data_IF_841624450507
#
_entry.id   IF_841624450507
#
_cell.length_a   1.000
_cell.length_b   1.000
_cell.length_c   1.000
_cell.angle_alpha   90.00
_cell.angle_beta   90.00
_cell.angle_gamma   90.00
#
_symmetry.space_group_name_H-M   'P 1'
#
loop_
_entity.id
_entity.type
_entity.pdbx_description
1 polymer ?
#
# COMPACT_ATOMS: atom_id res chain seq x y z
N UNK A 1 -21.79 6.06 4.47
CA UNK A 1 -20.35 5.73 3.79
C UNK A 1 -20.34 5.01 2.30
N UNK A 2 -20.73 5.37 1.16
CA UNK A 2 -20.16 4.28 0.18
C UNK A 2 -18.88 3.65 0.24
N UNK A 3 -18.96 2.54 0.31
CA UNK A 3 -17.97 1.68 -0.21
C UNK A 3 -17.41 1.46 -1.18
N UNK A 4 -15.95 2.20 -1.34
CA UNK A 4 -15.93 2.24 -3.51
C UNK A 4 -14.99 1.14 -3.36
N UNK A 5 -14.65 0.33 -2.41
CA UNK A 5 -14.26 -1.04 -2.73
C UNK A 5 -14.23 -2.20 -2.87
N UNK A 6 -13.97 -3.19 -3.32
CA UNK A 6 -14.54 -4.32 -3.25
C UNK A 6 -13.33 -5.53 -3.18
N UNK A 7 -13.70 -6.39 -2.23
CA UNK A 7 -12.54 -7.42 -2.80
C UNK A 7 -12.79 -8.45 -3.63
N UNK A 8 -12.32 -8.74 -4.62
CA UNK A 8 -13.00 -9.38 -6.03
C UNK A 8 -12.34 -10.66 -6.09
N UNK A 9 -10.86 -10.83 -5.42
CA UNK A 9 -10.37 -12.23 -5.40
C UNK A 9 -9.29 -12.25 -3.99
N UNK A 10 -9.05 -13.48 -3.76
CA UNK A 10 -7.78 -14.00 -2.90
C UNK A 10 -6.97 -15.05 -3.40
N UNK A 11 -5.78 -15.27 -2.57
CA UNK A 11 -5.49 -16.26 -3.20
C UNK A 11 -3.75 -16.28 -2.34
N UNK A 12 -3.20 -17.61 -1.99
CA UNK A 12 -1.87 -17.72 -1.71
C UNK A 12 -1.06 -17.60 -2.37
N UNK A 13 0.68 -17.03 -2.37
CA UNK A 13 1.78 -16.53 -3.50
C UNK A 13 2.65 -16.73 -2.82
N UNK A 14 3.84 -17.30 -3.13
CA UNK A 14 5.23 -17.02 -3.03
C UNK A 14 5.68 -16.06 -3.85
N UNK A 15 6.43 -14.80 -3.32
CA UNK A 15 7.22 -13.89 -3.58
C UNK A 15 8.61 -14.07 -3.51
N UNK A 16 9.86 -13.88 -4.29
CA UNK A 16 10.39 -13.66 -4.29
C UNK A 16 11.34 -12.38 -3.48
N UNK A 17 10.34 -11.90 -2.83
CA UNK A 17 10.68 -10.63 -1.69
C UNK A 17 9.33 -10.84 -0.67
N UNK A 18 10.13 -11.53 0.30
CA UNK A 18 9.62 -12.11 1.76
C UNK A 18 8.31 -13.32 1.55
N UNK A 19 9.07 -14.01 0.60
CA UNK A 19 8.29 -15.42 0.51
C UNK A 19 6.92 -15.96 0.47
N UNK A 20 6.15 -16.20 1.72
CA UNK A 20 5.02 -16.59 1.42
C UNK A 20 3.48 -15.58 1.60
N UNK A 21 2.70 -14.95 0.70
CA UNK A 21 1.72 -13.70 1.10
C UNK A 21 0.59 -14.31 0.88
N UNK A 22 -0.19 -13.96 1.31
CA UNK A 22 -2.14 -13.32 0.68
C UNK A 22 -2.23 -12.62 -0.11
N UNK A 23 -1.93 -12.99 -1.31
CA UNK A 23 -2.63 -11.85 -2.24
C UNK A 23 -4.06 -11.34 -2.43
N UNK A 24 -4.27 -10.69 -2.70
CA UNK A 24 -6.00 -10.31 -2.57
C UNK A 24 -5.97 -8.59 -3.50
N UNK A 25 -7.04 -8.89 -4.05
CA UNK A 25 -7.15 -7.93 -5.14
C UNK A 25 -8.41 -7.05 -4.86
N UNK A 26 -8.36 -5.88 -4.85
CA UNK A 26 -9.44 -4.68 -4.57
C UNK A 26 -9.91 -3.64 -5.53
N UNK A 27 -10.91 -3.76 -6.18
CA UNK A 27 -11.72 -3.45 -7.24
C UNK A 27 -12.28 -2.26 -6.72
N UNK A 28 -12.00 -0.91 -7.31
CA UNK A 28 -12.40 0.85 -6.93
C UNK A 28 -14.00 0.31 -8.05
N UNK A 29 -14.87 0.44 -7.59
CA UNK A 29 -16.33 0.69 -7.93
C UNK A 29 -16.36 1.58 -8.88
N UNK A 30 -15.60 2.86 -8.60
CA UNK A 30 -15.95 4.10 -9.69
C UNK A 30 -15.48 4.31 -10.88
N UNK A 31 -14.29 2.87 -10.70
CA UNK A 31 -13.14 3.44 -12.21
C UNK A 31 -13.02 2.08 -12.41
N UNK A 32 -13.46 0.43 -11.92
CA UNK A 32 -13.08 -0.36 -11.93
C UNK A 32 -11.65 -0.61 -11.57
N UNK A 33 -10.89 -0.18 -11.70
CA UNK A 33 -9.46 -0.32 -11.31
C UNK A 33 -9.20 -1.43 -10.20
N UNK A 34 -8.00 -2.12 -10.68
CA UNK A 34 -7.86 -3.35 -9.69
C UNK A 34 -6.37 -2.83 -8.88
N UNK A 35 -6.29 -3.16 -7.39
CA UNK A 35 -5.20 -2.62 -6.57
C UNK A 35 -4.79 -3.67 -5.89
N UNK A 36 -3.63 -3.90 -5.96
CA UNK A 36 -2.99 -5.39 -5.20
C UNK A 36 -2.97 -4.97 -3.93
N UNK A 37 -3.68 -6.00 -3.09
CA UNK A 37 -3.13 -6.38 -1.63
C UNK A 37 -1.80 -7.58 -1.38
N UNK A 38 -0.97 -7.13 -0.66
CA UNK A 38 -0.32 -8.51 0.18
C UNK A 38 -0.52 -8.32 1.64
N UNK A 39 -0.98 -9.18 1.87
CA UNK A 39 -0.95 -9.95 3.53
C UNK A 39 -0.16 -10.44 4.04
N UNK A 40 0.45 -10.56 5.14
CA UNK A 40 1.13 -11.41 5.82
C UNK A 40 0.68 -11.46 7.34
N UNK A 41 1.27 -12.58 8.06
CA UNK A 41 0.61 -13.42 9.50
C UNK A 41 -0.96 -12.78 9.91
N UNK A 42 -1.20 -12.80 11.32
CA UNK A 42 -2.35 -12.54 12.16
C UNK A 42 -2.71 -10.58 11.84
N UNK A 43 -3.76 -10.56 11.33
CA UNK A 43 -3.73 -8.85 11.34
C UNK A 43 -4.93 -8.40 12.08
N UNK A 44 -5.67 -9.25 13.39
CA UNK A 44 -6.67 -9.15 14.00
C UNK A 44 -6.35 -8.45 15.23
N UNK A 45 -5.13 -8.77 15.57
CA UNK A 45 -4.85 -8.29 17.21
C UNK A 45 -4.76 -6.61 16.97
N UNK A 46 -4.74 -6.20 18.13
CA UNK A 46 -4.86 -4.37 18.72
C UNK A 46 -3.16 -3.93 18.27
N UNK A 47 -2.41 -4.89 18.22
CA UNK A 47 -1.19 -4.04 18.14
C UNK A 47 -1.09 -3.60 16.51
N UNK A 48 -0.15 -2.43 16.36
CA UNK A 48 0.09 -1.60 14.91
C UNK A 48 0.25 -2.54 13.83
N UNK A 49 -0.04 -2.47 12.88
CA UNK A 49 0.17 -3.55 11.73
C UNK A 49 1.45 -2.53 11.03
N UNK A 50 2.60 -3.06 10.61
CA UNK A 50 3.10 -2.65 8.94
C UNK A 50 2.34 -2.24 7.91
N UNK A 51 2.12 -1.29 8.01
CA UNK A 51 1.50 -0.80 6.20
C UNK A 51 3.01 0.07 4.88
N UNK A 52 2.75 -1.16 4.13
CA UNK A 52 3.21 0.31 2.93
C UNK A 52 2.40 0.31 1.81
N UNK A 53 1.98 1.71 2.14
CA UNK A 53 1.27 2.51 0.65
C UNK A 53 2.22 2.70 -0.16
N UNK A 54 1.91 2.10 -1.40
CA UNK A 54 2.40 2.37 -2.47
C UNK A 54 1.85 2.79 -3.95
N UNK A 55 2.23 3.49 -4.33
CA UNK A 55 1.90 4.55 -5.63
C UNK A 55 2.71 3.98 -6.80
N UNK A 56 1.90 2.43 -7.79
CA UNK A 56 2.68 2.21 -8.04
C UNK A 56 3.27 2.72 -9.34
N UNK A 57 4.54 3.21 -9.79
CA UNK A 57 5.71 3.44 -10.75
C UNK A 57 6.35 2.58 -11.70
N UNK A 58 5.81 2.19 -12.77
CA UNK A 58 6.40 1.08 -13.89
C UNK A 58 7.75 1.36 -14.05
N UNK A 59 8.32 3.18 -14.48
CA UNK A 59 9.93 3.62 -14.08
C UNK A 59 10.66 2.68 -13.41
N UNK A 60 10.30 3.21 -12.01
CA UNK A 60 11.06 3.05 -10.85
C UNK A 60 11.15 1.13 -10.66
N UNK A 61 9.72 0.98 -10.48
CA UNK A 61 9.24 -0.68 -9.81
C UNK A 61 9.59 -1.42 -10.84
N UNK A 62 9.53 -1.16 -12.02
CA UNK A 62 9.67 -2.24 -13.21
C UNK A 62 11.05 -2.32 -13.92
N UNK A 63 11.43 -1.17 -14.06
CA UNK A 63 13.43 -0.22 -14.76
C UNK A 63 14.23 0.21 -13.76
N UNK A 64 13.59 0.28 -12.59
CA UNK A 64 14.57 1.01 -12.05
C UNK A 64 15.21 2.51 -12.38
N UNK A 65 14.38 3.08 -13.21
CA UNK A 65 14.30 4.21 -13.89
C UNK A 65 14.08 5.34 -12.83
N UNK A 66 14.85 6.17 -12.15
CA UNK A 66 14.59 7.20 -10.80
C UNK A 66 15.79 7.02 -10.00
N UNK A 67 15.73 8.36 -9.63
CA UNK A 67 16.53 8.26 -7.98
C UNK A 67 15.92 8.30 -6.84
N UNK A 68 14.81 8.47 -6.99
CA UNK A 68 13.98 8.74 -5.79
C UNK A 68 13.41 7.57 -5.00
N UNK A 69 12.65 6.53 -5.79
CA UNK A 69 11.77 5.69 -5.26
C UNK A 69 12.43 4.09 -5.44
N UNK A 70 13.38 4.13 -6.69
CA UNK A 70 13.43 2.45 -6.87
C UNK A 70 14.17 1.92 -6.10
N UNK A 71 13.24 0.26 -6.22
CA UNK A 71 13.87 -0.21 -4.49
C UNK A 71 12.94 -0.22 -3.58
N UNK A 72 12.23 1.09 -3.40
CA UNK A 72 11.38 1.06 -2.11
C UNK A 72 10.39 -0.06 -1.90
N UNK A 73 9.55 -0.44 -3.13
CA UNK A 73 8.67 -1.71 -2.74
C UNK A 73 9.14 -2.84 -2.16
N UNK A 74 10.52 -3.25 -3.32
CA UNK A 74 11.04 -4.57 -2.92
C UNK A 74 11.37 -4.50 -0.89
N UNK A 75 12.50 -3.28 -0.77
CA UNK A 75 12.47 -3.34 0.58
C UNK A 75 11.30 -3.24 1.70
N UNK A 76 10.09 -2.82 1.29
CA UNK A 76 8.94 -3.09 2.44
C UNK A 76 8.90 -3.87 2.14
N UNK A 77 8.13 -5.09 1.15
CA UNK A 77 8.23 -6.30 1.18
C UNK A 77 9.33 -7.14 2.45
N UNK A 78 10.64 -7.06 2.18
CA UNK A 78 11.40 -7.59 2.68
C UNK A 78 11.13 -7.22 4.36
N UNK A 79 11.09 -6.22 4.66
CA UNK A 79 11.16 -5.22 5.63
C UNK A 79 9.55 -5.89 6.26
N UNK A 80 8.60 -6.24 5.95
CA UNK A 80 7.05 -6.60 6.79
C UNK A 80 7.31 -7.99 6.96
N UNK A 81 8.47 -8.64 5.59
CA UNK A 81 8.46 -9.87 5.72
C UNK A 81 9.38 -10.45 7.07
N UNK A 82 9.87 -9.89 7.67
CA UNK A 82 11.42 -10.15 8.73
C UNK A 82 10.16 -9.91 9.45
N UNK A 83 9.58 -8.92 9.68
CA UNK A 83 8.60 -8.81 11.37
C UNK A 83 7.43 -9.85 11.16
N UNK A 84 7.27 -10.49 9.78
CA UNK A 84 5.90 -11.46 9.61
C UNK A 84 4.54 -11.14 10.02
N UNK A 85 4.18 -9.99 10.34
CA UNK A 85 2.92 -9.56 10.20
C UNK A 85 3.27 -7.72 9.44
N UNK A 86 2.45 -7.68 8.32
CA UNK A 86 2.39 -6.52 7.71
C UNK A 86 1.29 -6.52 6.28
N UNK A 87 1.01 -5.66 5.86
CA UNK A 87 0.72 -5.06 4.36
C UNK A 87 1.44 -4.72 3.56
N UNK A 88 1.20 -4.74 2.40
CA UNK A 88 1.62 -4.09 1.31
C UNK A 88 0.05 -3.55 0.83
N UNK A 89 0.00 -2.23 -0.10
CA UNK A 89 -0.88 -1.82 -0.88
C UNK A 89 -0.29 -1.22 -1.90
N UNK A 90 -0.68 -1.96 -2.81
CA UNK A 90 0.11 -1.31 -4.44
C UNK A 90 -0.86 -0.70 -5.39
N UNK A 91 -1.49 0.20 -5.03
CA UNK A 91 -2.06 1.14 -5.66
C UNK A 91 -2.13 1.54 -7.52
N UNK A 92 -2.44 0.90 -7.81
CA UNK A 92 -2.44 0.99 -9.42
C UNK A 92 -3.42 2.14 -9.91
N UNK A 93 -2.94 2.63 -11.01
CA UNK A 93 -3.40 3.47 -12.11
C UNK A 93 -3.78 2.78 -13.22
N UNK A 94 -5.06 2.88 -13.23
CA UNK A 94 -4.93 2.24 -14.66
C UNK A 94 -5.01 3.12 -16.12
N UNK A 95 -5.23 3.76 -16.10
CA UNK A 95 -4.67 4.81 -17.01
C UNK A 95 -3.62 5.17 -17.77
N UNK A 96 -2.67 4.07 -16.85
CA UNK A 96 -0.79 4.21 -17.16
C UNK A 96 -0.39 5.10 -17.81
N UNK A 97 -0.63 6.12 -17.34
CA UNK A 97 -0.18 7.98 -17.51
C UNK A 97 1.25 7.51 -17.49
N UNK A 98 2.48 7.81 -17.81
CA UNK A 98 3.60 7.86 -17.49
C UNK A 98 3.81 9.69 -17.09
N UNK A 99 4.00 9.43 -15.83
CA UNK A 99 4.14 10.84 -15.13
C UNK A 99 5.74 11.30 -15.06
N UNK A 100 5.68 12.27 -16.25
CA UNK A 100 7.37 12.46 -16.73
C UNK A 100 8.01 13.60 -15.63
N UNK A 101 6.41 14.32 -15.42
CA UNK A 101 7.34 15.62 -14.87
C UNK A 101 6.70 15.79 -13.14
N UNK A 102 6.41 14.80 -12.53
CA UNK A 102 6.52 14.47 -10.97
C UNK A 102 4.83 15.67 -10.58
N UNK A 103 4.20 15.52 -11.08
CA UNK A 103 3.02 16.91 -11.06
C UNK A 103 2.10 16.26 -10.58
N UNK A 104 1.96 14.57 -9.35
CA UNK A 104 0.67 13.73 -9.49
C UNK A 104 0.20 14.41 -8.04
N UNK A 105 -0.20 15.54 -7.45
CA UNK A 105 -0.57 15.89 -6.54
C UNK A 105 -1.68 15.64 -6.14
N UNK A 106 -2.73 15.27 -7.03
CA UNK A 106 -4.28 15.03 -7.24
C UNK A 106 -4.23 13.51 -7.44
N UNK A 107 -3.89 13.01 -8.23
CA UNK A 107 -4.00 11.68 -8.02
C UNK A 107 -3.29 11.05 -6.47
N UNK A 108 -2.23 11.26 -6.20
CA UNK A 108 -2.13 10.96 -4.93
C UNK A 108 -2.98 11.10 -3.99
N UNK A 109 -3.48 11.87 -3.89
CA UNK A 109 -4.63 12.23 -2.86
C UNK A 109 -5.69 11.31 -2.96
N UNK A 110 -6.30 10.90 -4.20
CA UNK A 110 -7.23 10.58 -4.20
C UNK A 110 -6.72 8.65 -4.17
N UNK A 111 -5.57 8.10 -4.25
CA UNK A 111 -4.69 7.38 -4.05
C UNK A 111 -4.55 6.99 -2.45
N UNK A 112 -4.87 7.90 -1.50
CA UNK A 112 -5.15 7.85 -0.04
C UNK A 112 -6.03 7.72 0.49
N UNK A 113 -7.30 8.02 0.04
CA UNK A 113 -8.75 7.26 0.26
C UNK A 113 -9.06 6.54 -0.73
N UNK A 114 -8.68 5.83 -1.13
CA UNK A 114 -8.82 4.06 -1.62
C UNK A 114 -7.87 3.44 -1.12
N UNK A 115 -6.76 4.05 -0.90
CA UNK A 115 -5.94 2.87 0.46
C UNK A 115 -6.54 3.08 1.83
N UNK A 116 -6.70 4.01 2.29
CA UNK A 116 -7.89 4.21 3.65
C UNK A 116 -8.80 3.21 3.74
N UNK A 117 -10.16 3.52 2.71
CA UNK A 117 -11.38 2.31 2.26
C UNK A 117 -10.19 0.50 2.05
N UNK A 118 -9.41 0.52 1.54
CA UNK A 118 -8.47 -0.65 1.66
C UNK A 118 -8.35 -1.28 3.05
N UNK A 119 -7.42 -0.66 3.56
CA UNK A 119 -7.00 -0.40 5.09
C UNK A 119 -8.01 -1.15 6.09
N UNK A 120 -9.19 -0.44 5.69
CA UNK A 120 -10.73 -0.24 6.94
C UNK A 120 -11.51 -1.35 6.42
N UNK A 121 -11.41 -2.22 5.43
CA UNK A 121 -12.21 -3.45 4.28
C UNK A 121 -11.46 -4.22 4.98
N UNK A 122 -10.20 -4.38 5.34
CA UNK A 122 -9.01 -5.55 5.83
C UNK A 122 -8.79 -5.44 7.21
N UNK A 123 -9.71 -4.12 8.02
CA UNK A 123 -10.23 -4.44 9.91
C UNK A 123 -9.07 -3.97 10.17
N UNK A 124 -7.79 -3.30 9.61
CA UNK A 124 -6.88 -2.22 10.17
C UNK A 124 -7.70 -1.12 11.01
N UNK A 125 -7.12 -1.07 12.39
CA UNK A 125 -6.85 0.75 13.49
C UNK A 125 -6.02 1.12 13.22
N UNK A 126 -4.91 0.18 13.65
CA UNK A 126 -3.67 1.30 13.75
C UNK A 126 -2.42 0.62 13.40
N UNK A 127 -1.94 1.38 12.63
CA UNK A 127 -0.93 1.07 11.27
C UNK A 127 0.48 1.97 12.26
N UNK A 128 1.95 1.18 11.62
CA UNK A 128 2.93 2.01 11.29
C UNK A 128 3.25 2.11 9.83
N UNK A 129 3.52 3.18 9.38
CA UNK A 129 3.60 3.27 8.14
C UNK A 129 5.39 3.16 7.68
N UNK A 130 5.41 2.37 6.55
CA UNK A 130 6.56 1.62 6.39
C UNK A 130 6.78 2.54 4.65
N UNK A 131 7.83 4.04 5.14
CA UNK A 131 7.77 5.26 4.36
C UNK A 131 9.45 5.57 4.47
N UNK A 132 9.84 6.32 3.26
CA UNK A 132 10.98 6.89 3.39
C UNK A 132 10.97 8.24 2.97
N UNK A 133 9.58 8.58 2.90
CA UNK A 133 9.05 9.91 2.84
C UNK A 133 8.34 10.55 4.20
N UNK A 134 8.33 11.99 3.89
CA UNK A 134 7.51 12.16 5.38
C UNK A 134 6.07 11.88 5.33
N UNK A 135 6.14 11.53 6.66
CA UNK A 135 4.82 11.22 6.68
C UNK A 135 3.19 12.27 6.37
N UNK A 136 2.80 11.42 5.76
CA UNK A 136 1.86 12.49 4.79
C UNK A 136 0.82 12.52 5.60
N UNK A 137 0.46 14.26 5.80
CA UNK A 137 -0.70 14.78 6.75
C UNK A 137 -2.12 14.52 5.97
N UNK A 138 -2.43 13.29 6.32
CA UNK A 138 -4.03 12.05 5.66
C UNK A 138 -5.14 13.10 6.56
N UNK A 139 -5.83 13.89 5.65
CA UNK A 139 -7.22 14.16 6.49
C UNK A 139 -8.36 13.47 6.13
N UNK A 140 -8.71 12.98 7.17
CA UNK A 140 -10.21 12.26 7.40
C UNK A 140 -9.78 10.29 7.50
N UNK A 141 -8.77 10.00 8.02
CA UNK A 141 -8.03 8.98 8.23
C UNK A 141 -8.98 8.56 9.33
N UNK A 142 -9.19 8.98 10.68
CA UNK A 142 -10.17 9.34 11.23
C UNK A 142 -11.13 8.73 11.09
N UNK A 143 -11.93 9.19 10.35
CA UNK A 143 -13.65 8.74 9.10
C UNK A 143 -13.60 7.11 8.92
N UNK A 144 -12.11 6.70 8.77
CA UNK A 144 -12.56 5.39 8.40
C UNK A 144 -11.52 4.67 9.20
N UNK A 145 -12.03 4.80 10.95
CA UNK A 145 -11.64 4.01 11.91
C UNK A 145 -9.68 3.83 11.94
N UNK A 146 -8.89 4.71 10.90
CA UNK A 146 -7.71 4.34 11.25
C UNK A 146 -7.05 5.32 11.67
N UNK A 147 -5.63 5.02 12.20
CA UNK A 147 -4.72 6.06 13.19
C UNK A 147 -3.44 5.31 13.05
N UNK A 148 -2.16 6.15 12.23
CA UNK A 148 -1.06 6.06 11.92
C UNK A 148 -0.63 6.44 13.62
N UNK A 149 0.49 4.97 14.37
CA UNK A 149 0.75 4.84 15.41
C UNK A 149 2.64 5.45 15.42
N UNK A 150 3.23 5.33 13.79
CA UNK A 150 4.29 5.69 13.65
C UNK A 150 4.56 5.66 12.11
N UNK A 151 6.12 5.55 11.93
CA UNK A 151 6.40 5.22 10.91
C UNK A 151 7.76 4.33 10.88
N UNK A 152 7.93 3.61 9.82
CA UNK A 152 9.02 2.98 9.68
C UNK A 152 10.06 2.63 8.76
N UNK A 153 11.40 3.22 8.97
CA UNK A 153 12.11 3.50 7.41
C UNK A 153 12.26 2.18 6.80
N UNK A 154 12.42 2.26 5.68
CA UNK A 154 12.79 1.26 4.90
C UNK A 154 14.10 1.15 4.57
N UNK A 155 15.12 0.21 4.38
CA UNK A 155 15.67 -0.30 4.65
C UNK A 155 16.63 -0.03 3.08
N UNK A 156 18.08 0.99 2.64
CA UNK A 156 18.45 1.06 1.05
C UNK A 156 19.48 -0.23 1.32
N UNK A 157 19.17 -1.16 0.27
CA UNK A 157 20.75 -2.01 -0.16
C UNK A 157 21.73 -1.38 -0.76
#
# INVERSE_FOLDING_TARGET
HDNLVRESAQRAVTSVHGGDWSLRVFTDQTQGAEHIVLAMGDLTTDAPVLVRMHAMNPLEDVLGIGAGHAGDLKGAMKLIAAEGRGVVVLLRDTQMKLDLDEHGAPRILRQYGLGAQILAALGLHRITLVTNSPTPRVVGLDAYGLAIAGTRPIPKE
#
